data_IF_397832118857
#
_entry.id   IF_397832118857
#
_cell.length_a   1.000
_cell.length_b   1.000
_cell.length_c   1.000
_cell.angle_alpha   90.00
_cell.angle_beta   90.00
_cell.angle_gamma   90.00
#
_symmetry.space_group_name_H-M   'P 1'
#
loop_
_entity.id
_entity.type
_entity.pdbx_description
1 polymer ?
#
# COMPACT_ATOMS: atom_id res chain seq x y z
N UNK A 1 13.74 2.35 -4.17
CA UNK A 1 14.01 2.67 -2.57
C UNK A 1 14.09 2.56 -1.41
N UNK A 2 13.40 1.36 -0.72
CA UNK A 2 14.10 1.38 0.88
C UNK A 2 15.79 0.72 0.26
N UNK A 3 15.78 -0.17 -0.93
CA UNK A 3 17.11 -1.02 -1.36
C UNK A 3 18.04 0.41 -1.43
N UNK A 4 17.38 1.70 -1.94
CA UNK A 4 18.65 2.80 -2.30
C UNK A 4 18.86 3.61 -1.22
N UNK A 5 18.05 3.47 -0.03
CA UNK A 5 18.04 4.26 1.28
C UNK A 5 16.98 5.76 1.21
N UNK A 6 16.14 5.66 0.13
CA UNK A 6 15.46 6.46 -0.39
C UNK A 6 14.06 7.13 0.61
N UNK A 7 13.48 5.76 1.04
CA UNK A 7 12.39 5.44 1.46
C UNK A 7 12.65 4.64 3.05
N UNK A 8 12.15 5.75 4.20
CA UNK A 8 12.67 5.51 5.35
C UNK A 8 11.34 4.60 6.03
N UNK A 9 11.84 3.99 7.11
CA UNK A 9 11.06 2.94 8.02
C UNK A 9 10.25 3.97 9.12
N UNK A 10 9.55 3.50 9.29
CA UNK A 10 8.13 4.33 9.89
C UNK A 10 6.86 3.37 11.04
N UNK A 11 7.13 2.15 10.95
CA UNK A 11 6.46 1.25 11.49
C UNK A 11 7.27 0.67 12.30
N UNK A 12 6.93 0.10 13.60
CA UNK A 12 7.51 -0.59 14.97
C UNK A 12 8.21 0.20 16.00
N UNK A 13 8.48 -0.15 16.94
CA UNK A 13 8.97 0.61 18.18
C UNK A 13 10.05 1.39 17.92
N UNK A 14 10.93 1.21 16.86
CA UNK A 14 12.19 2.64 16.06
C UNK A 14 11.26 3.79 15.77
N UNK A 15 10.23 3.55 15.31
CA UNK A 15 9.54 4.55 14.35
C UNK A 15 8.71 4.84 15.09
N UNK A 16 8.61 4.88 16.29
CA UNK A 16 7.29 6.18 16.90
C UNK A 16 7.17 7.41 17.18
N UNK A 17 8.76 7.78 17.42
CA UNK A 17 9.28 8.91 17.51
C UNK A 17 9.81 9.64 16.14
N UNK A 18 10.01 8.79 15.64
CA UNK A 18 10.72 9.34 14.44
C UNK A 18 11.23 7.97 13.13
N UNK A 19 11.94 7.86 12.07
CA UNK A 19 11.96 7.50 10.97
C UNK A 19 13.46 6.95 11.26
N UNK A 20 13.25 5.95 10.46
CA UNK A 20 14.87 5.20 10.77
C UNK A 20 15.36 4.39 9.11
N UNK A 21 16.73 4.46 9.18
CA UNK A 21 17.29 3.65 7.54
C UNK A 21 16.49 2.11 7.50
N UNK A 22 15.94 1.91 6.27
CA UNK A 22 15.24 0.62 6.28
C UNK A 22 15.54 0.29 4.89
N UNK A 23 16.83 -0.46 4.63
CA UNK A 23 16.89 -1.07 3.34
C UNK A 23 16.35 -2.09 2.93
N UNK A 24 15.80 -2.94 3.76
CA UNK A 24 14.57 -4.03 3.40
C UNK A 24 13.41 -3.65 3.78
N UNK A 25 12.14 -3.61 2.33
CA UNK A 25 11.47 -3.27 2.61
C UNK A 25 9.95 -3.91 3.16
N UNK A 26 9.58 -3.88 4.23
CA UNK A 26 8.22 -4.73 5.17
C UNK A 26 7.35 -4.23 4.74
N UNK A 27 6.66 -5.65 3.76
CA UNK A 27 5.62 -5.08 3.26
C UNK A 27 4.37 -5.20 4.05
N UNK A 28 4.09 -5.60 5.56
CA UNK A 28 3.10 -4.96 6.57
C UNK A 28 3.12 -3.33 6.58
N UNK A 29 3.81 -2.99 6.29
CA UNK A 29 4.10 -1.20 6.39
C UNK A 29 3.43 -0.76 5.08
N UNK A 30 2.60 -1.66 4.21
CA UNK A 30 1.94 -0.95 2.74
C UNK A 30 0.84 -1.90 2.53
N UNK A 31 -0.33 -1.04 2.14
CA UNK A 31 -1.35 -1.63 1.30
C UNK A 31 -2.03 -0.97 0.37
N UNK A 32 -2.28 -1.58 -0.66
CA UNK A 32 -2.43 -0.84 -2.33
C UNK A 32 -3.84 -1.04 -2.09
N UNK A 33 -4.93 0.25 -2.61
CA UNK A 33 -6.12 0.52 -2.56
C UNK A 33 -6.51 0.87 -4.05
N UNK A 34 -7.21 0.12 -4.93
CA UNK A 34 -7.62 0.53 -6.12
C UNK A 34 -8.71 1.71 -6.52
N UNK A 35 -8.47 2.59 -7.24
CA UNK A 35 -8.61 3.63 -7.49
C UNK A 35 -9.46 4.02 -8.52
N UNK A 36 -8.93 3.39 -10.17
CA UNK A 36 -9.33 3.63 -10.99
C UNK A 36 -9.23 2.50 -11.37
N UNK A 37 -10.30 2.29 -12.90
CA UNK A 37 -11.91 2.47 -12.89
C UNK A 37 -13.12 2.65 -11.84
N UNK A 38 -12.58 1.09 -10.89
CA UNK A 38 -13.70 0.62 -9.80
C UNK A 38 -12.54 0.94 -8.43
N UNK A 39 -13.42 2.01 -8.14
CA UNK A 39 -12.81 2.27 -6.55
C UNK A 39 -13.42 1.11 -5.50
N UNK A 40 -12.03 0.52 -5.07
CA UNK A 40 -11.83 -0.82 -4.14
C UNK A 40 -11.86 0.03 -2.35
N UNK A 41 -13.28 0.65 -1.82
CA UNK A 41 -13.43 1.54 -1.10
C UNK A 41 -13.75 0.90 0.34
N UNK A 42 -14.60 -0.86 0.23
CA UNK A 42 -15.05 -1.38 0.93
C UNK A 42 -14.97 -2.68 0.97
N UNK A 43 -15.08 -3.67 2.14
CA UNK A 43 -14.88 -5.21 1.79
C UNK A 43 -13.48 -5.62 2.42
N UNK A 44 -13.56 -6.99 2.29
CA UNK A 44 -12.25 -7.89 2.74
C UNK A 44 -11.08 -7.84 1.44
N UNK A 45 -11.34 -7.29 0.30
CA UNK A 45 -10.03 -7.08 -0.36
C UNK A 45 -9.97 -5.73 -0.74
N UNK A 46 -10.68 -4.61 -0.11
CA UNK A 46 -10.28 -3.42 -0.17
C UNK A 46 -9.14 -2.70 -0.61
N UNK A 47 -8.25 -3.40 0.21
CA UNK A 47 -6.81 -2.93 0.61
C UNK A 47 -5.77 -3.76 0.98
N UNK A 48 -5.70 -5.05 -0.14
CA UNK A 48 -4.76 -6.05 0.53
C UNK A 48 -3.26 -5.49 0.59
N UNK A 49 -2.42 -5.86 1.26
CA UNK A 49 -0.98 -6.28 1.47
C UNK A 49 -0.42 -6.42 0.28
N UNK A 50 1.51 -6.34 0.28
CA UNK A 50 1.99 -6.19 -0.84
C UNK A 50 2.01 -7.86 -1.15
N UNK A 51 1.79 -8.49 -2.07
CA UNK A 51 1.80 -9.39 -2.24
C UNK A 51 0.70 -10.45 -2.09
N UNK A 52 -0.42 -10.18 -2.04
CA UNK A 52 -1.31 -10.75 -1.94
C UNK A 52 -1.94 -11.47 -3.31
N UNK A 53 -2.86 -12.34 -3.34
CA UNK A 53 -3.59 -12.19 -4.33
C UNK A 53 -4.63 -11.83 -5.14
N UNK A 54 -4.15 -11.53 -6.41
CA UNK A 54 -4.68 -10.20 -7.29
C UNK A 54 -6.41 -10.64 -7.62
N UNK A 55 -6.60 -12.38 -7.69
CA UNK A 55 -7.36 -12.58 -8.21
C UNK A 55 -9.11 -12.37 -8.31
N UNK A 56 -9.14 -12.20 -6.91
CA UNK A 56 -10.87 -11.57 -6.39
C UNK A 56 -10.48 -9.91 -6.58
N UNK A 57 -9.34 -9.52 -6.05
CA UNK A 57 -9.37 -7.43 -6.47
C UNK A 57 -9.70 -7.05 -7.65
N UNK A 58 -8.63 -7.69 -8.77
CA UNK A 58 -8.56 -7.19 -10.35
C UNK A 58 -9.95 -7.81 -11.27
N UNK A 59 -10.98 -8.36 -10.66
CA UNK A 59 -11.93 -8.92 -11.72
C UNK A 59 -12.68 -7.59 -11.52
N UNK A 60 -12.86 -7.29 -12.47
CA UNK A 60 -13.72 -6.19 -12.89
C UNK A 60 -12.98 -4.93 -12.65
N UNK A 61 -11.62 -4.63 -12.25
CA UNK A 61 -10.85 -3.62 -12.70
C UNK A 61 -10.23 -3.04 -14.09
N UNK A 62 -10.49 -3.89 -14.92
CA UNK A 62 -10.20 -4.04 -16.28
C UNK A 62 -11.42 -3.67 -17.07
N UNK A 63 -11.80 -2.40 -17.67
CA UNK A 63 -12.98 -2.01 -18.44
C UNK A 63 -12.41 -1.67 -19.72
N UNK A 64 -13.25 -2.54 -20.72
CA UNK A 64 -13.01 -2.28 -22.32
C UNK A 64 -12.92 -0.76 -22.36
N UNK A 65 -12.69 0.15 -23.42
CA UNK A 65 -12.46 1.77 -24.28
C UNK A 65 -13.06 2.78 -22.76
N UNK A 66 -13.29 2.01 -21.37
CA UNK A 66 -13.42 3.35 -20.72
C UNK A 66 -12.58 3.38 -19.07
N UNK A 67 -11.55 2.46 -18.87
CA UNK A 67 -11.37 1.85 -17.88
C UNK A 67 -10.37 1.17 -18.11
N UNK A 68 -8.88 1.18 -19.12
CA UNK A 68 -8.06 0.71 -19.29
C UNK A 68 -6.72 1.10 -18.19
N UNK A 69 -6.52 2.54 -17.62
CA UNK A 69 -5.70 2.11 -16.84
C UNK A 69 -6.43 2.40 -15.62
N UNK A 70 -5.29 1.87 -15.10
CA UNK A 70 -5.42 1.31 -12.84
C UNK A 70 -4.75 2.00 -12.62
N UNK A 71 -5.48 2.34 -11.77
CA UNK A 71 -5.19 3.22 -10.35
C UNK A 71 -5.23 3.16 -9.56
N UNK A 72 -3.87 3.10 -8.75
CA UNK A 72 -3.57 2.84 -7.21
C UNK A 72 -3.24 3.45 -6.63
N UNK A 73 -4.05 3.36 -4.92
CA UNK A 73 -3.02 4.40 -3.75
C UNK A 73 -2.74 3.42 -3.13
N UNK A 74 -1.05 3.42 -2.67
CA UNK A 74 -0.46 3.58 -1.60
C UNK A 74 -0.59 3.77 -0.10
N UNK A 75 -0.82 2.74 0.63
CA UNK A 75 -1.23 3.39 2.20
C UNK A 75 0.25 2.74 2.42
N UNK A 76 0.68 3.95 3.47
CA UNK A 76 2.04 3.68 4.16
C UNK A 76 1.46 3.97 5.45
N UNK A 77 1.79 2.23 6.35
CA UNK A 77 1.61 2.53 8.07
C UNK A 77 2.57 3.94 8.64
N UNK A 78 2.20 4.11 9.23
CA UNK A 78 3.10 5.25 10.54
C UNK A 78 2.56 5.05 11.85
N UNK A 79 3.45 4.26 12.54
CA UNK A 79 3.35 4.71 13.91
C UNK A 79 3.59 5.71 14.45
N UNK A 80 2.86 6.63 15.07
CA UNK A 80 3.11 7.92 15.59
C UNK A 80 3.34 7.82 17.13
N UNK A 81 4.11 8.44 17.84
CA UNK A 81 4.18 8.81 19.44
C UNK A 81 3.19 9.47 19.43
N UNK A 82 2.03 9.51 20.94
CA UNK A 82 1.35 10.50 21.37
C UNK A 82 2.35 10.92 22.93
N UNK A 83 2.45 12.14 22.36
CA UNK A 83 3.11 12.97 23.65
C UNK A 83 1.81 13.21 24.54
#
# INVERSE_FOLDING_TARGET
>A
LHRELVSWGTMGSKGLCGKYLMPVMRKQQYRFQATNPNPATSGRYACPPIGASTTFQSAGQVIPAIGEDMGYLVWRKRNCCAL
#
